data_IF_682831716767
#
_entry.id   IF_682831716767
#
_cell.length_a   1.000
_cell.length_b   1.000
_cell.length_c   1.000
_cell.angle_alpha   90.00
_cell.angle_beta   90.00
_cell.angle_gamma   90.00
#
_symmetry.space_group_name_H-M   'P 1'
#
loop_
_entity.id
_entity.type
_entity.pdbx_description
1 polymer ?
#
# COMPACT_ATOMS: atom_id res chain seq x y z
N UNK A 1 -18.76 22.23 13.42
CA UNK A 1 -19.35 21.00 13.62
C UNK A 1 -18.47 19.68 14.00
N UNK A 2 -18.94 18.63 14.67
CA UNK A 2 -18.06 17.29 15.46
C UNK A 2 -18.05 16.48 13.88
N UNK A 3 -16.59 16.49 13.42
CA UNK A 3 -16.70 15.43 12.57
C UNK A 3 -17.44 14.07 12.41
N UNK A 4 -17.88 13.51 13.60
CA UNK A 4 -18.73 12.59 14.07
C UNK A 4 -20.35 12.46 13.22
N UNK A 5 -20.82 14.08 13.46
CA UNK A 5 -22.10 14.33 12.94
C UNK A 5 -21.68 14.62 11.76
N UNK A 6 -20.14 14.87 11.00
CA UNK A 6 -20.22 14.98 9.79
C UNK A 6 -20.86 14.14 8.40
N UNK A 7 -20.42 12.84 10.14
CA UNK A 7 -19.93 11.38 9.31
C UNK A 7 -21.25 10.52 8.85
N UNK A 8 -22.01 10.68 10.15
CA UNK A 8 -23.10 10.53 10.17
C UNK A 8 -24.39 10.83 9.57
N UNK A 9 -24.51 12.28 9.20
CA UNK A 9 -25.19 12.99 8.56
C UNK A 9 -24.87 12.91 6.95
N UNK A 10 -23.88 12.44 6.38
CA UNK A 10 -23.30 11.83 5.24
C UNK A 10 -24.03 10.10 4.60
N UNK A 11 -23.30 9.57 5.70
CA UNK A 11 -24.08 8.35 5.97
C UNK A 11 -26.14 8.71 5.59
N UNK A 12 -26.27 9.08 6.61
CA UNK A 12 -28.21 9.38 6.63
C UNK A 12 -28.45 9.79 5.26
N UNK A 13 -27.80 10.22 4.70
CA UNK A 13 -28.21 11.71 3.30
C UNK A 13 -28.18 10.25 2.28
N UNK A 14 -27.09 9.65 1.74
CA UNK A 14 -26.76 8.46 0.74
C UNK A 14 -27.57 7.42 1.28
N UNK A 15 -27.78 6.97 2.51
CA UNK A 15 -28.83 6.04 2.83
C UNK A 15 -30.66 6.55 2.59
N UNK A 16 -30.35 7.92 2.56
CA UNK A 16 -32.40 8.43 1.98
C UNK A 16 -31.85 8.18 0.76
N UNK A 17 -30.91 8.72 -0.19
CA UNK A 17 -31.17 8.55 -1.34
C UNK A 17 -31.50 7.40 -1.78
N UNK A 18 -30.87 6.06 -1.32
CA UNK A 18 -30.99 5.03 -1.80
C UNK A 18 -32.44 4.58 -1.91
N UNK A 19 -33.73 5.23 -0.90
CA UNK A 19 -34.80 4.98 -1.40
C UNK A 19 -36.04 5.58 -2.09
N UNK A 20 -34.84 6.40 -2.93
CA UNK A 20 -35.90 7.33 -4.24
C UNK A 20 -35.62 6.25 -5.11
N UNK A 21 -36.59 6.84 -6.41
CA UNK A 21 -36.07 6.27 -7.58
C UNK A 21 -35.27 6.68 -8.49
N UNK A 22 -34.43 6.08 -8.55
CA UNK A 22 -33.04 6.38 -8.84
C UNK A 22 -32.98 5.17 -10.48
N UNK A 23 -31.92 5.78 -11.22
CA UNK A 23 -31.49 5.01 -12.42
C UNK A 23 -30.62 3.88 -12.07
N UNK A 24 -30.11 3.07 -12.58
CA UNK A 24 -29.60 1.61 -12.19
C UNK A 24 -28.17 2.17 -11.88
N UNK A 25 -27.43 3.23 -12.71
CA UNK A 25 -26.38 3.62 -12.94
C UNK A 25 -25.99 4.40 -11.41
N UNK A 26 -26.97 5.48 -10.95
CA UNK A 26 -26.68 6.01 -9.85
C UNK A 26 -27.03 5.07 -8.71
N UNK A 27 -27.93 4.42 -8.76
CA UNK A 27 -28.14 3.52 -7.67
C UNK A 27 -27.02 2.32 -7.43
N UNK A 28 -26.27 2.25 -8.47
CA UNK A 28 -24.51 1.77 -7.79
C UNK A 28 -23.96 2.84 -7.73
N UNK A 29 -23.79 3.74 -7.60
CA UNK A 29 -22.92 5.05 -7.30
C UNK A 29 -23.15 5.21 -5.82
N UNK A 30 -24.92 4.73 -5.64
CA UNK A 30 -25.13 4.90 -4.22
C UNK A 30 -24.66 4.37 -2.89
N UNK A 31 -24.70 2.69 -3.62
CA UNK A 31 -24.44 1.71 -3.26
C UNK A 31 -23.67 1.46 -2.56
N UNK A 32 -22.62 2.15 -3.27
CA UNK A 32 -20.84 1.92 -3.42
C UNK A 32 -20.58 3.21 -2.15
N UNK A 33 -20.56 4.51 -2.06
CA UNK A 33 -21.19 5.37 -1.36
C UNK A 33 -21.22 4.66 0.00
N UNK A 34 -22.26 4.11 0.07
CA UNK A 34 -22.87 3.71 1.05
C UNK A 34 -22.22 2.24 2.11
N UNK A 35 -21.97 2.00 1.58
CA UNK A 35 -20.80 1.17 1.68
C UNK A 35 -19.23 1.40 2.27
N UNK A 36 -18.68 2.62 1.37
CA UNK A 36 -17.74 3.05 1.98
C UNK A 36 -17.89 4.04 3.30
N UNK A 37 -19.35 4.82 3.28
CA UNK A 37 -19.60 5.31 4.44
C UNK A 37 -19.20 4.72 5.64
N UNK A 38 -20.20 3.00 5.32
CA UNK A 38 -20.31 2.08 6.43
C UNK A 38 -18.58 2.07 6.79
N UNK A 39 -17.63 1.25 6.30
CA UNK A 39 -16.46 1.36 6.29
C UNK A 39 -16.15 2.59 7.59
N UNK A 40 -16.23 3.70 7.22
CA UNK A 40 -15.68 5.06 7.57
C UNK A 40 -16.30 4.53 9.13
N UNK A 41 -17.67 4.60 9.15
CA UNK A 41 -17.96 4.83 10.73
C UNK A 41 -17.98 3.61 11.17
N UNK A 42 -17.30 2.64 10.89
CA UNK A 42 -16.80 1.02 11.86
C UNK A 42 -15.62 1.26 11.93
N UNK A 43 -14.64 2.04 11.49
CA UNK A 43 -13.60 2.62 11.48
C UNK A 43 -13.41 3.95 12.85
N UNK A 44 -14.54 4.78 12.53
CA UNK A 44 -14.66 5.70 14.04
C UNK A 44 -15.09 5.52 14.96
N UNK A 45 -15.72 3.93 15.22
CA UNK A 45 -16.34 3.56 16.15
C UNK A 45 -15.65 2.28 16.86
N UNK A 46 -13.84 1.60 16.02
CA UNK A 46 -13.12 0.63 16.30
C UNK A 46 -12.27 1.64 17.58
N UNK A 47 -12.45 2.88 17.47
CA UNK A 47 -11.41 4.17 18.37
C UNK A 47 -10.10 3.78 18.00
N UNK A 48 -9.48 2.99 16.88
CA UNK A 48 -7.69 2.77 16.74
C UNK A 48 -7.29 4.28 16.52
N UNK A 49 -7.81 4.98 15.87
CA UNK A 49 -7.14 6.53 15.94
C UNK A 49 -6.90 7.24 17.06
N UNK A 50 -7.33 6.51 18.53
CA UNK A 50 -7.11 7.10 19.86
C UNK A 50 -6.18 6.35 20.23
N UNK A 51 -4.77 6.89 20.79
CA UNK A 51 -3.91 6.29 21.75
C UNK A 51 -4.04 5.59 23.26
N UNK A 52 -5.31 6.77 23.94
CA UNK A 52 -5.44 6.83 25.64
C UNK A 52 -6.65 6.22 25.85
N UNK A 53 -6.27 4.97 26.30
CA UNK A 53 -7.79 4.34 27.23
C UNK A 53 -9.07 5.00 27.49
N UNK A 54 -8.43 6.35 28.75
CA UNK A 54 -9.66 7.20 28.99
C UNK A 54 -10.07 8.05 28.25
N UNK A 55 -9.83 8.48 26.89
CA UNK A 55 -10.19 9.05 25.69
C UNK A 55 -11.34 8.33 25.06
N UNK A 56 -10.91 6.70 24.59
CA UNK A 56 -11.70 5.68 24.42
C UNK A 56 -13.31 5.32 25.21
N UNK A 57 -12.84 5.97 26.12
CA UNK A 57 -14.27 4.90 27.25
C UNK A 57 -14.85 6.52 27.19
N UNK A 58 -14.27 8.19 26.95
CA UNK A 58 -14.88 9.24 27.03
C UNK A 58 -16.14 9.29 25.74
N UNK A 59 -14.92 9.19 24.63
CA UNK A 59 -15.29 9.13 23.48
C UNK A 59 -17.13 7.53 23.15
N UNK A 60 -16.61 6.70 23.51
CA UNK A 60 -17.92 4.93 23.79
C UNK A 60 -19.03 5.83 24.95
N UNK A 61 -19.07 6.63 25.31
CA UNK A 61 -19.80 7.36 26.60
C UNK A 61 -20.75 8.36 25.65
N UNK A 62 -20.03 9.42 24.84
CA UNK A 62 -20.61 10.46 24.27
C UNK A 62 -21.53 10.10 23.06
N UNK A 63 -20.49 9.05 22.41
CA UNK A 63 -21.53 8.40 20.75
C UNK A 63 -23.14 7.99 21.53
N UNK A 64 -22.39 6.76 22.24
CA UNK A 64 -23.89 6.02 22.91
C UNK A 64 -25.18 7.54 23.10
N UNK A 65 -25.03 8.17 24.16
CA UNK A 65 -25.73 8.87 24.57
C UNK A 65 -25.80 9.75 23.77
N UNK A 66 -25.79 9.85 22.05
CA UNK A 66 -26.34 10.69 21.30
C UNK A 66 -25.82 12.45 21.49
N UNK A 67 -24.73 12.23 21.59
CA UNK A 67 -23.95 13.06 21.70
C UNK A 67 -24.21 14.33 23.32
N UNK A 68 -24.98 13.66 24.51
CA UNK A 68 -25.13 14.35 25.81
C UNK A 68 -23.68 14.65 26.38
N UNK A 69 -23.34 15.84 26.29
CA UNK A 69 -22.30 15.96 27.02
C UNK A 69 -22.44 16.25 28.53
N UNK A 70 -23.66 17.32 29.48
CA UNK A 70 -24.30 17.10 30.48
C UNK A 70 -23.74 15.52 31.35
N UNK A 71 -24.89 14.56 30.63
CA UNK A 71 -25.44 13.54 31.31
C UNK A 71 -23.94 12.43 30.97
N UNK A 72 -22.85 12.52 30.07
CA UNK A 72 -22.12 11.76 29.99
C UNK A 72 -20.52 12.23 30.81
N UNK A 73 -20.81 13.87 31.23
CA UNK A 73 -19.54 14.22 32.07
C UNK A 73 -20.00 14.18 33.29
N UNK A 74 -21.56 14.24 34.32
CA UNK A 74 -21.72 13.32 35.10
C UNK A 74 -21.46 12.02 35.55
N UNK A 75 -21.68 11.32 34.61
CA UNK A 75 -21.82 9.76 34.54
C UNK A 75 -20.49 9.43 34.54
N UNK A 76 -19.62 10.17 34.23
CA UNK A 76 -18.05 10.04 34.33
C UNK A 76 -16.92 10.99 35.42
N UNK A 77 -18.22 11.40 36.57
CA UNK A 77 -17.12 12.39 37.67
C UNK A 77 -16.21 13.00 37.30
N UNK A 78 -16.52 14.28 36.00
CA UNK A 78 -15.85 15.09 35.04
C UNK A 78 -15.99 16.05 34.97
N UNK A 79 -15.34 17.27 34.65
CA UNK A 79 -16.08 18.72 34.27
C UNK A 79 -16.39 18.49 33.01
N UNK A 80 -18.16 19.38 32.36
CA UNK A 80 -18.45 19.31 30.81
C UNK A 80 -17.18 19.58 29.88
N UNK A 81 -16.38 21.07 30.51
CA UNK A 81 -15.24 21.60 29.69
C UNK A 81 -13.92 20.53 29.28
N UNK A 82 -13.76 19.28 30.42
CA UNK A 82 -12.97 18.23 30.42
C UNK A 82 -13.56 17.38 29.40
N UNK A 83 -14.51 16.90 29.14
CA UNK A 83 -15.33 16.13 27.95
C UNK A 83 -15.83 17.23 26.75
N UNK A 84 -15.85 18.10 26.36
CA UNK A 84 -15.69 19.07 25.33
C UNK A 84 -14.52 19.29 24.52
N UNK A 85 -13.35 19.32 25.90
CA UNK A 85 -11.96 19.36 24.69
C UNK A 85 -11.20 17.84 24.37
N UNK A 86 -11.98 17.02 25.22
CA UNK A 86 -11.48 15.57 24.78
C UNK A 86 -11.98 15.31 23.53
N UNK A 87 -13.57 15.83 23.22
CA UNK A 87 -14.05 15.18 22.53
C UNK A 87 -14.20 16.29 21.23
N UNK A 88 -13.43 17.31 20.82
CA UNK A 88 -12.95 18.52 19.90
C UNK A 88 -11.55 18.03 19.89
N UNK A 89 -10.88 17.22 20.55
CA UNK A 89 -9.42 16.44 19.98
C UNK A 89 -9.50 15.54 19.61
N UNK A 90 -10.46 14.32 19.76
CA UNK A 90 -10.82 13.30 18.83
C UNK A 90 -11.60 13.30 17.24
N UNK A 91 -12.33 13.88 17.31
CA UNK A 91 -12.65 14.88 16.64
C UNK A 91 -11.71 15.52 15.71
N UNK A 92 -11.12 16.14 15.83
CA UNK A 92 -9.74 16.42 14.64
C UNK A 92 -8.69 15.65 14.53
N UNK A 93 -8.68 14.65 15.03
CA UNK A 93 -7.83 13.24 14.78
C UNK A 93 -8.96 12.32 14.01
N UNK A 94 -9.87 12.12 14.00
CA UNK A 94 -10.55 11.47 13.07
C UNK A 94 -10.34 12.12 11.70
N UNK A 95 -10.91 13.58 11.94
CA UNK A 95 -11.63 14.53 10.61
C UNK A 95 -9.79 14.41 10.08
N UNK A 96 -8.86 14.43 10.25
CA UNK A 96 -7.26 14.20 9.99
C UNK A 96 -6.87 12.82 9.21
N UNK A 97 -7.47 11.86 9.58
CA UNK A 97 -7.53 10.52 8.88
C UNK A 97 -8.66 10.47 8.21
N UNK A 98 -9.83 11.17 8.14
CA UNK A 98 -10.88 10.14 7.26
C UNK A 98 -11.69 11.97 6.33
N UNK A 99 -11.23 13.05 6.43
CA UNK A 99 -11.99 13.76 5.98
C UNK A 99 -11.71 14.03 4.55
N UNK A 100 -10.72 14.00 3.86
CA UNK A 100 -10.37 13.82 2.35
C UNK A 100 -10.75 12.98 2.09
N UNK A 101 -10.92 11.58 2.48
CA UNK A 101 -12.16 10.61 2.29
C UNK A 101 -13.12 10.95 2.07
N UNK A 102 -14.46 11.66 3.15
CA UNK A 102 -15.19 11.94 3.33
C UNK A 102 -15.80 12.93 2.01
N UNK A 103 -15.27 13.89 2.13
CA UNK A 103 -15.16 14.59 1.00
C UNK A 103 -15.26 14.64 -0.57
N UNK A 104 -14.41 13.71 -0.90
CA UNK A 104 -14.30 12.98 -1.96
C UNK A 104 -15.64 12.02 -1.89
N UNK A 105 -16.37 11.44 -1.21
CA UNK A 105 -17.36 10.38 -1.47
C UNK A 105 -18.66 11.34 -1.70
N UNK A 106 -18.48 12.52 -1.19
CA UNK A 106 -20.01 13.44 -1.21
C UNK A 106 -19.55 14.30 -2.35
N UNK A 107 -18.40 14.47 -3.25
CA UNK A 107 -18.38 15.07 -4.08
C UNK A 107 -18.50 13.98 -5.50
N UNK A 108 -18.44 12.58 -4.98
CA UNK A 108 -19.20 11.43 -6.01
C UNK A 108 -17.72 10.66 -6.60
N UNK A 109 -16.27 11.13 -5.92
CA UNK A 109 -15.57 10.72 -6.35
C UNK A 109 -15.04 9.06 -5.33
N UNK A 110 -15.83 7.93 -5.51
CA UNK A 110 -16.03 6.92 -4.31
C UNK A 110 -14.37 6.01 -4.52
N UNK A 111 -14.22 5.92 -6.15
CA UNK A 111 -12.43 5.44 -5.99
C UNK A 111 -11.49 6.45 -5.22
N UNK A 112 -11.49 7.41 -5.90
CA UNK A 112 -10.41 8.35 -4.68
C UNK A 112 -10.65 8.28 -3.53
N UNK A 113 -11.97 8.47 -2.86
CA UNK A 113 -12.17 8.21 -1.64
C UNK A 113 -11.61 7.19 -0.85
N UNK A 114 -11.94 6.20 -1.36
CA UNK A 114 -11.56 4.50 -1.05
C UNK A 114 -9.77 4.48 -0.95
N UNK A 115 -9.17 5.31 -1.89
CA UNK A 115 -7.78 5.07 -1.47
C UNK A 115 -7.10 6.03 -0.50
N UNK A 116 -8.06 7.17 -0.56
CA UNK A 116 -7.82 7.97 0.52
C UNK A 116 -8.08 7.63 1.98
N UNK A 117 -9.33 6.85 2.45
CA UNK A 117 -9.57 6.13 3.45
C UNK A 117 -8.22 5.15 4.10
N UNK A 118 -7.74 4.61 2.76
CA UNK A 118 -6.92 3.41 3.20
C UNK A 118 -5.85 3.83 3.63
N UNK A 119 -5.19 5.20 2.83
CA UNK A 119 -3.96 5.73 3.21
C UNK A 119 -4.37 6.71 4.73
N UNK A 120 -5.32 7.34 4.89
CA UNK A 120 -5.44 8.16 5.78
C UNK A 120 -5.52 7.24 6.79
N UNK A 121 -5.85 6.13 7.09
CA UNK A 121 -6.20 4.92 8.21
C UNK A 121 -5.02 3.98 8.68
N UNK A 122 -4.24 3.96 7.40
CA UNK A 122 -2.97 3.60 7.57
C UNK A 122 -3.26 1.77 7.04
N UNK A 123 -4.47 1.27 6.22
CA UNK A 123 -4.30 0.19 5.82
C UNK A 123 -4.35 0.08 4.56
N UNK A 124 -3.41 1.06 4.10
CA UNK A 124 -2.61 1.01 2.97
C UNK A 124 -1.30 0.54 2.99
N UNK A 125 -0.90 -0.35 3.67
CA UNK A 125 0.85 -0.53 3.85
C UNK A 125 1.22 -0.93 2.77
N UNK A 126 2.06 -0.33 1.59
CA UNK A 126 2.58 -0.52 0.72
C UNK A 126 3.79 -2.04 0.95
N UNK A 127 3.93 -2.31 2.13
CA UNK A 127 4.95 -3.31 2.59
C UNK A 127 4.74 -4.43 1.72
N UNK A 128 3.84 -4.66 1.00
CA UNK A 128 3.05 -5.84 0.52
C UNK A 128 3.70 -5.96 -1.17
N UNK A 129 4.12 -4.93 -2.20
CA UNK A 129 4.39 -4.58 -2.97
C UNK A 129 6.13 -4.77 -3.06
N UNK A 130 6.43 -4.66 -1.84
CA UNK A 130 8.51 -4.71 -1.94
C UNK A 130 8.65 -6.50 -2.04
N UNK A 131 9.52 -6.44 -3.07
CA UNK A 131 10.58 -7.84 -2.47
C UNK A 131 10.90 -8.20 -1.60
N UNK A 132 10.60 -9.84 -1.05
CA UNK A 132 10.93 -10.40 -0.23
C UNK A 132 12.40 -10.10 0.55
N UNK A 133 12.77 -9.94 1.52
CA UNK A 133 14.39 -9.34 1.65
C UNK A 133 14.85 -8.23 1.81
N UNK A 134 14.12 -7.62 0.63
CA UNK A 134 14.83 -6.17 0.19
C UNK A 134 14.64 -5.12 1.40
N UNK A 135 13.58 -5.18 1.77
CA UNK A 135 13.50 -4.66 3.15
C UNK A 135 14.48 -3.92 4.17
N UNK A 136 15.06 -5.19 4.44
CA UNK A 136 16.35 -5.46 5.47
C UNK A 136 17.37 -5.00 5.28
N UNK A 137 17.55 -4.67 4.37
CA UNK A 137 18.76 -3.78 3.15
C UNK A 137 18.54 -2.30 3.28
N UNK A 138 17.39 -1.67 3.95
CA UNK A 138 17.12 -0.53 3.81
C UNK A 138 17.64 0.28 5.30
N UNK A 139 17.44 1.14 5.45
CA UNK A 139 17.25 2.03 6.92
C UNK A 139 16.23 2.16 7.40
N UNK A 140 16.59 1.60 8.67
CA UNK A 140 15.22 1.87 9.70
C UNK A 140 14.56 3.18 9.17
N UNK A 141 13.24 3.07 9.20
CA UNK A 141 12.43 4.26 8.86
C UNK A 141 11.91 5.03 10.09
N UNK A 142 12.68 6.03 10.32
CA UNK A 142 12.53 7.13 10.90
C UNK A 142 12.12 8.68 10.74
N UNK A 143 11.73 9.50 11.84
CA UNK A 143 10.54 10.70 11.16
C UNK A 143 11.98 11.70 11.38
N UNK A 144 12.23 12.08 10.19
CA UNK A 144 13.52 13.21 10.07
C UNK A 144 12.69 14.35 9.29
N UNK A 145 11.99 15.17 10.55
CA UNK A 145 11.71 16.64 9.95
C UNK A 145 12.57 17.50 9.21
N UNK A 146 12.45 17.57 8.15
CA UNK A 146 13.29 18.78 7.48
C UNK A 146 14.19 18.16 6.01
N UNK A 147 13.60 17.13 5.87
CA UNK A 147 14.45 16.66 4.47
C UNK A 147 13.64 17.35 3.22
N UNK A 148 14.49 17.46 2.23
CA UNK A 148 14.33 18.54 1.17
C UNK A 148 13.79 17.21 0.27
N UNK A 149 12.61 17.14 -0.02
CA UNK A 149 12.16 16.43 -1.11
C UNK A 149 12.47 16.13 -2.31
N UNK A 150 12.84 17.83 -2.55
CA UNK A 150 13.21 18.02 -4.21
C UNK A 150 14.94 17.28 -4.78
N UNK A 151 15.47 17.13 -3.51
CA UNK A 151 16.59 15.95 -3.82
C UNK A 151 16.75 14.51 -3.11
N UNK A 152 15.47 14.42 -2.91
CA UNK A 152 15.36 12.11 -2.66
C UNK A 152 14.81 11.80 -3.84
N UNK A 153 15.47 12.32 -5.30
CA UNK A 153 14.98 11.55 -6.50
C UNK A 153 15.58 10.07 -6.44
N UNK A 154 17.24 9.74 -6.60
CA UNK A 154 17.70 8.73 -6.53
C UNK A 154 17.10 8.13 -5.50
N UNK A 155 16.89 8.55 -4.26
CA UNK A 155 16.18 7.18 -3.25
C UNK A 155 14.42 6.25 -3.49
N UNK A 156 13.41 7.73 -4.02
CA UNK A 156 12.86 7.50 -4.49
C UNK A 156 13.00 6.27 -5.90
N UNK A 157 13.59 6.37 -6.46
CA UNK A 157 13.98 5.49 -7.81
C UNK A 157 14.40 4.43 -7.37
N UNK A 158 15.28 3.90 -6.53
CA UNK A 158 15.71 3.08 -5.77
C UNK A 158 14.19 2.10 -4.97
N UNK A 159 13.47 2.90 -4.09
CA UNK A 159 12.63 2.37 -3.55
C UNK A 159 11.63 1.80 -4.51
N UNK A 160 11.19 2.06 -5.84
CA UNK A 160 10.45 2.10 -7.03
C UNK A 160 11.69 0.56 -7.61
N UNK A 161 12.40 0.24 -7.44
CA UNK A 161 13.09 -0.71 -8.11
C UNK A 161 12.84 -2.09 -6.98
N UNK A 162 13.23 -1.50 -6.38
CA UNK A 162 12.50 -2.96 -5.38
C UNK A 162 11.05 -3.05 -5.01
N UNK A 163 9.74 -2.38 -5.55
CA UNK A 163 8.64 -2.84 -5.68
C UNK A 163 8.78 -3.82 -6.50
N UNK A 164 8.08 -4.93 -6.29
CA UNK A 164 7.71 -6.42 -7.28
C UNK A 164 7.18 -5.98 -8.29
N UNK A 165 6.15 -4.70 -8.84
CA UNK A 165 5.54 -4.53 -9.66
C UNK A 165 6.56 -4.06 -10.86
N UNK A 166 7.77 -2.92 -10.44
CA UNK A 166 8.43 -2.78 -11.32
C UNK A 166 9.31 -3.73 -11.70
N UNK A 167 9.93 -4.35 -11.12
CA UNK A 167 10.46 -6.00 -11.27
C UNK A 167 9.80 -7.11 -12.48
N UNK A 168 8.33 -6.88 -12.19
CA UNK A 168 7.77 -7.92 -12.89
C UNK A 168 7.91 -6.95 -14.56
N UNK A 169 7.77 -6.03 -14.56
CA UNK A 169 8.13 -4.85 -15.66
C UNK A 169 9.08 -5.33 -16.53
N UNK A 170 10.20 -5.50 -15.48
CA UNK A 170 11.07 -5.38 -16.06
C UNK A 170 11.59 -6.62 -17.00
N UNK A 171 11.59 -7.50 -15.75
CA UNK A 171 11.40 -9.32 -16.31
C UNK A 171 10.78 -9.63 -17.64
N UNK A 172 9.40 -8.40 -18.06
CA UNK A 172 8.52 -9.01 -18.76
C UNK A 172 9.34 -8.63 -20.22
N UNK A 173 10.47 -7.96 -19.94
CA UNK A 173 11.05 -7.07 -21.38
C UNK A 173 12.36 -8.01 -21.60
N UNK A 174 12.43 -9.25 -20.85
CA UNK A 174 13.45 -10.28 -21.26
C UNK A 174 13.06 -11.12 -21.38
N UNK A 175 13.97 -11.82 -22.90
CA UNK A 175 13.88 -12.91 -23.12
C UNK A 175 13.82 -14.40 -22.18
N UNK A 176 12.35 -14.87 -21.76
CA UNK A 176 12.44 -15.81 -20.54
C UNK A 176 13.25 -17.48 -20.79
N UNK A 177 13.80 -17.59 -21.96
CA UNK A 177 13.96 -18.74 -22.01
C UNK A 177 15.80 -18.57 -22.00
N UNK A 178 16.48 -17.32 -21.79
CA UNK A 178 17.38 -16.62 -21.68
C UNK A 178 17.23 -16.58 -19.70
N UNK A 179 16.60 -16.14 -19.65
CA UNK A 179 16.74 -15.66 -18.20
C UNK A 179 16.27 -17.57 -17.25
N UNK A 180 15.64 -17.97 -18.23
CA UNK A 180 15.19 -19.51 -17.02
C UNK A 180 16.81 -20.60 -17.25
N UNK A 181 17.46 -20.01 -18.27
CA UNK A 181 18.79 -21.11 -18.50
C UNK A 181 19.61 -20.24 -17.37
N UNK A 182 19.72 -19.25 -17.32
CA UNK A 182 20.90 -18.10 -16.70
C UNK A 182 20.36 -19.07 -15.04
N UNK A 183 19.29 -18.67 -14.81
CA UNK A 183 18.53 -19.23 -13.11
C UNK A 183 19.04 -20.64 -13.29
N UNK A 184 18.92 -21.60 -14.73
CA UNK A 184 19.20 -22.92 -14.24
C UNK A 184 20.68 -23.45 -13.73
N UNK A 185 21.55 -22.70 -14.78
CA UNK A 185 23.09 -22.84 -13.95
C UNK A 185 23.23 -22.02 -12.77
N UNK A 186 22.77 -20.86 -12.73
CA UNK A 186 22.95 -20.45 -11.14
C UNK A 186 22.53 -20.92 -9.99
N UNK A 187 21.11 -21.53 -9.94
CA UNK A 187 20.86 -22.36 -8.90
C UNK A 187 20.41 -23.73 -8.94
N UNK A 188 20.90 -24.39 -9.84
CA UNK A 188 20.94 -25.68 -10.02
C UNK A 188 22.68 -26.44 -9.39
N UNK A 189 22.48 -27.67 -9.73
CA UNK A 189 23.93 -28.55 -8.94
C UNK A 189 24.35 -29.67 -10.24
N UNK A 190 24.23 -29.32 -11.18
CA UNK A 190 24.73 -30.17 -12.23
C UNK A 190 26.15 -29.55 -12.59
N UNK A 191 26.95 -30.44 -12.59
CA UNK A 191 28.63 -30.18 -12.66
C UNK A 191 28.64 -30.06 -14.01
N UNK A 192 27.98 -30.29 -15.33
CA UNK A 192 28.39 -30.05 -16.51
C UNK A 192 28.28 -28.21 -16.35
N UNK A 193 27.80 -27.60 -15.59
CA UNK A 193 27.51 -26.36 -15.89
C UNK A 193 28.58 -25.57 -15.32
N UNK A 194 29.94 -26.12 -14.24
CA UNK A 194 30.47 -25.92 -13.20
C UNK A 194 31.36 -24.48 -13.51
N UNK A 195 31.84 -24.30 -14.76
CA UNK A 195 32.18 -23.61 -15.17
C UNK A 195 31.61 -22.01 -14.87
N UNK A 196 30.69 -22.10 -15.86
CA UNK A 196 29.52 -21.01 -16.08
C UNK A 196 29.07 -20.16 -15.04
N UNK A 197 28.52 -21.04 -13.99
CA UNK A 197 28.20 -20.95 -12.69
C UNK A 197 29.73 -20.46 -11.90
N UNK A 198 30.47 -20.73 -12.06
CA UNK A 198 31.77 -19.83 -11.38
C UNK A 198 31.79 -18.73 -12.71
N UNK A 199 31.72 -18.31 -13.73
CA UNK A 199 31.88 -17.16 -14.08
C UNK A 199 30.77 -16.59 -13.74
N UNK A 200 29.28 -16.62 -13.71
CA UNK A 200 28.34 -15.72 -13.48
C UNK A 200 28.56 -15.29 -11.42
N UNK A 201 29.00 -16.31 -11.37
CA UNK A 201 29.57 -15.94 -9.07
C UNK A 201 30.43 -14.67 -9.18
N UNK A 202 31.66 -14.49 -10.37
CA UNK A 202 31.97 -13.83 -10.28
C UNK A 202 31.81 -12.78 -10.80
N UNK A 203 31.10 -12.78 -11.67
CA UNK A 203 30.23 -11.42 -12.34
C UNK A 203 29.46 -10.95 -11.27
N UNK A 204 28.52 -11.08 -10.50
CA UNK A 204 27.26 -11.06 -9.61
C UNK A 204 28.48 -10.26 -8.33
N UNK A 205 29.89 -11.06 -7.86
CA UNK A 205 30.87 -10.58 -7.27
C UNK A 205 31.69 -9.45 -7.85
N UNK A 206 31.31 -8.50 -9.08
CA UNK A 206 32.03 -7.32 -9.79
C UNK A 206 33.45 -7.75 -9.69
N UNK A 207 33.64 -9.06 -10.29
CA UNK A 207 34.98 -9.49 -10.83
C UNK A 207 35.36 -10.06 -11.96
N UNK A 208 34.55 -9.81 -13.10
CA UNK A 208 34.53 -9.80 -14.01
C UNK A 208 33.21 -9.08 -14.87
N UNK A 209 33.60 -8.47 -16.03
CA UNK A 209 32.56 -7.65 -16.93
C UNK A 209 31.65 -9.08 -17.76
N UNK A 210 30.34 -8.14 -17.91
CA UNK A 210 29.48 -8.91 -19.08
C UNK A 210 30.28 -9.71 -20.01
N UNK A 211 30.92 -9.07 -20.90
CA UNK A 211 31.64 -9.47 -22.19
C UNK A 211 32.78 -10.65 -21.74
N UNK A 212 33.58 -10.75 -21.08
CA UNK A 212 33.97 -11.86 -20.61
C UNK A 212 33.26 -12.77 -19.99
N UNK A 213 31.96 -12.86 -19.42
CA UNK A 213 31.08 -13.97 -19.19
C UNK A 213 30.43 -14.06 -20.20
N UNK A 214 29.90 -13.65 -21.50
CA UNK A 214 29.55 -14.02 -22.79
C UNK A 214 30.79 -14.48 -23.46
N UNK A 215 31.86 -14.22 -23.68
CA UNK A 215 33.12 -14.96 -24.07
C UNK A 215 33.51 -16.41 -23.82
N UNK A 216 33.17 -16.43 -22.18
CA UNK A 216 33.46 -18.18 -21.58
C UNK A 216 32.36 -18.97 -22.21
N UNK A 217 30.89 -18.34 -22.11
CA UNK A 217 29.98 -19.28 -22.49
C UNK A 217 30.25 -19.55 -23.95
N UNK A 218 30.45 -18.81 -25.12
CA UNK A 218 30.99 -19.00 -26.52
C UNK A 218 31.86 -20.05 -26.79
N UNK A 219 33.06 -19.92 -25.64
CA UNK A 219 34.10 -21.26 -25.94
C UNK A 219 33.83 -22.03 -25.78
N UNK A 220 32.66 -22.68 -24.91
CA UNK A 220 32.59 -23.95 -24.40
C UNK A 220 31.52 -24.23 -25.16
N UNK A 221 31.96 -26.18 -25.48
CA UNK A 221 31.16 -26.81 -26.47
C UNK A 221 30.00 -26.85 -25.92
N UNK A 222 29.22 -27.30 -25.08
CA UNK A 222 27.83 -27.08 -25.18
C UNK A 222 26.85 -26.29 -25.20
N UNK A 223 27.69 -25.11 -26.04
CA UNK A 223 26.65 -24.40 -26.03
C UNK A 223 26.67 -24.36 -28.37
N UNK A 224 27.88 -24.54 -28.45
CA UNK A 224 27.91 -24.57 -29.70
C UNK A 224 27.48 -26.00 -30.80
N UNK A 225 26.99 -27.02 -29.65
CA UNK A 225 25.79 -27.76 -30.46
C UNK A 225 24.37 -27.47 -30.79
N UNK A 226 24.23 -26.06 -29.86
CA UNK A 226 22.87 -25.60 -30.26
C UNK A 226 22.63 -24.54 -31.40
N UNK A 227 23.83 -23.95 -31.92
CA UNK A 227 23.77 -23.28 -33.04
C UNK A 227 23.59 -24.05 -34.26
N UNK A 228 24.46 -25.43 -34.24
CA UNK A 228 24.18 -26.08 -35.60
C UNK A 228 23.03 -26.88 -36.27
N UNK A 229 22.04 -27.36 -34.85
CA UNK A 229 20.93 -28.00 -34.68
C UNK A 229 19.84 -26.86 -35.19
N UNK A 230 20.11 -25.48 -35.39
CA UNK A 230 18.89 -24.90 -36.21
C UNK A 230 19.49 -23.81 -38.06
N UNK A 231 20.27 -24.43 -38.06
CA UNK A 231 20.53 -24.54 -39.48
C UNK A 231 20.41 -25.46 -40.20
N UNK A 232 19.77 -26.60 -39.73
CA UNK A 232 19.08 -28.24 -40.81
C UNK A 232 17.70 -27.93 -40.40
N UNK A 233 17.12 -27.17 -40.33
CA UNK A 233 15.59 -27.25 -40.14
C UNK A 233 14.92 -25.71 -41.09
N UNK A 234 15.41 -25.71 -42.50
CA UNK A 234 14.99 -25.43 -43.53
C UNK A 234 15.68 -26.20 -44.81
N UNK A 235 14.69 -27.62 -45.21
CA UNK A 235 14.39 -27.86 -46.43
C UNK A 235 13.14 -28.54 -46.18
#
# INVERSE_FOLDING_TARGET
>A
MLFFRKLEAAYYSVKANLNTDLQEADMRVEISKLKLLSEMVAYANRYEYLNHKRTKQKMKAFLSSKYDYAGVAKALGISRNSLEVSVTRASKKLELRLGSALDRVLAGDVDGAAKEFLIGTGQLLPRSGFVEGALRLLPEPKECPGVDWSVAQPELRLLKLLHSETLSGLIQGHDNERLQMILFILFGHDGKYATERGNLIQYFNEEIDVAEVIQSFQADTIYNISSLNRENVVD
#
